data_IF_559037330857
#
_entry.id   IF_559037330857
#
_cell.length_a   1.000
_cell.length_b   1.000
_cell.length_c   1.000
_cell.angle_alpha   90.00
_cell.angle_beta   90.00
_cell.angle_gamma   90.00
#
_symmetry.space_group_name_H-M   'P 1'
#
loop_
_entity.id
_entity.type
_entity.pdbx_description
1 polymer ?
#
# COMPACT_ATOMS: atom_id res chain seq x y z
N UNK A 1 -5.11 -3.55 -12.98
CA UNK A 1 -3.23 -3.39 -13.64
C UNK A 1 -3.37 -4.96 -13.52
N UNK A 2 -3.13 -5.56 -14.38
CA UNK A 2 -2.44 -7.35 -14.21
C UNK A 2 -0.90 -7.33 -13.15
N UNK A 3 -0.73 -8.10 -12.33
CA UNK A 3 0.35 -7.97 -11.69
C UNK A 3 1.37 -9.55 -12.45
N UNK A 4 0.98 -9.82 -13.58
CA UNK A 4 1.28 -10.67 -14.23
C UNK A 4 3.47 -10.61 -14.61
N UNK A 5 4.33 -10.97 -14.55
CA UNK A 5 5.72 -10.61 -14.38
C UNK A 5 6.54 -9.80 -13.70
N UNK A 6 5.00 -9.15 -12.14
CA UNK A 6 5.74 -8.93 -11.03
C UNK A 6 6.29 -9.75 -10.45
N UNK A 7 7.91 -9.52 -9.57
CA UNK A 7 8.15 -10.50 -8.75
C UNK A 7 7.37 -10.31 -7.34
N UNK A 8 6.86 -11.83 -7.47
CA UNK A 8 5.90 -11.19 -5.74
C UNK A 8 6.50 -10.53 -4.57
N UNK A 9 5.93 -9.87 -3.93
CA UNK A 9 6.90 -9.64 -2.43
C UNK A 9 5.41 -10.23 -0.91
N UNK A 10 4.69 -9.12 -1.44
CA UNK A 10 3.03 -9.66 -0.44
C UNK A 10 1.64 -9.23 -1.48
N UNK A 11 1.22 -10.63 -1.70
CA UNK A 11 0.56 -10.84 -2.99
C UNK A 11 -0.90 -10.61 -2.51
N UNK A 12 -1.36 -10.28 -1.72
CA UNK A 12 -2.62 -9.32 -1.09
C UNK A 12 -2.38 -8.08 -0.64
N UNK A 13 -0.96 -7.15 -1.33
CA UNK A 13 -0.62 -5.90 -1.23
C UNK A 13 0.01 -5.66 -2.11
N UNK A 14 1.05 -6.25 -3.01
CA UNK A 14 1.23 -5.82 -4.63
C UNK A 14 0.50 -5.42 -5.10
N UNK A 15 1.13 -4.17 -5.81
CA UNK A 15 0.13 -3.42 -6.71
C UNK A 15 0.87 -2.37 -7.47
N UNK A 16 0.60 -2.94 -8.91
CA UNK A 16 1.13 -1.86 -10.08
C UNK A 16 0.32 -0.79 -10.52
N UNK A 17 1.10 0.53 -10.14
CA UNK A 17 0.86 1.80 -10.25
C UNK A 17 2.03 2.71 -11.38
N UNK A 18 1.45 3.70 -11.73
CA UNK A 18 2.47 4.35 -12.79
C UNK A 18 2.61 5.92 -12.02
N UNK A 19 4.15 6.11 -12.06
CA UNK A 19 4.72 7.53 -11.60
C UNK A 19 4.60 8.85 -13.01
N UNK A 20 4.10 9.82 -13.03
CA UNK A 20 4.20 10.39 -13.92
C UNK A 20 4.15 11.99 -13.38
N UNK A 21 4.57 13.03 -14.46
CA UNK A 21 4.42 14.50 -14.63
C UNK A 21 3.72 14.83 -14.72
N UNK A 22 2.25 14.12 -15.01
CA UNK A 22 0.70 15.01 -14.73
C UNK A 22 -0.35 13.71 -14.52
N UNK A 23 -1.16 14.34 -13.86
CA UNK A 23 -2.95 13.36 -13.58
C UNK A 23 -2.84 13.13 -15.92
N UNK A 24 -3.09 13.70 -16.47
CA UNK A 24 -3.52 13.68 -17.99
C UNK A 24 -2.25 12.09 -18.23
N UNK A 25 -1.34 12.47 -17.92
CA UNK A 25 -0.10 11.20 -18.46
C UNK A 25 -0.24 9.72 -17.73
N UNK A 26 -0.82 10.02 -16.13
CA UNK A 26 -1.34 9.00 -15.64
C UNK A 26 -2.54 8.17 -15.67
N UNK A 27 -3.58 9.20 -16.64
CA UNK A 27 -4.84 8.40 -17.12
C UNK A 27 -4.33 7.69 -18.62
N UNK A 28 -3.59 8.21 -19.22
CA UNK A 28 -3.20 7.70 -20.36
C UNK A 28 -2.49 6.45 -19.73
N UNK A 29 -1.30 5.93 -19.26
CA UNK A 29 -0.96 5.23 -18.99
C UNK A 29 -1.30 3.56 -18.46
N UNK A 30 -2.50 3.90 -17.53
CA UNK A 30 -3.43 3.56 -16.52
C UNK A 30 -4.25 2.50 -17.32
N UNK A 31 -5.22 3.37 -18.42
CA UNK A 31 -5.73 3.48 -19.34
C UNK A 31 -5.34 2.56 -20.09
N UNK A 32 -4.18 2.40 -20.67
CA UNK A 32 -3.11 1.70 -21.55
C UNK A 32 -2.93 -0.33 -21.09
N UNK A 33 -2.62 -0.19 -19.23
CA UNK A 33 -2.29 -1.02 -18.96
C UNK A 33 -3.55 -1.67 -18.31
N UNK A 34 -4.85 -1.18 -18.27
CA UNK A 34 -5.76 -1.37 -17.55
C UNK A 34 -6.44 -2.66 -17.86
N UNK A 35 -7.08 -3.75 -17.47
CA UNK A 35 -8.10 -4.95 -18.36
C UNK A 35 -7.80 -6.39 -17.36
N UNK A 36 -8.71 -7.00 -18.09
CA UNK A 36 -8.35 -8.87 -17.87
C UNK A 36 -6.81 -9.10 -18.02
N UNK A 37 -6.35 -9.86 -17.54
CA UNK A 37 -4.94 -10.59 -18.25
C UNK A 37 -5.30 -12.08 -17.32
N UNK A 38 -5.61 -13.06 -18.30
CA UNK A 38 -5.44 -14.46 -18.11
C UNK A 38 -4.67 -15.33 -17.46
N UNK A 39 -3.67 -14.70 -17.32
CA UNK A 39 -2.20 -14.90 -16.06
C UNK A 39 -2.23 -13.99 -14.73
N UNK A 40 -3.23 -13.45 -14.67
CA UNK A 40 -3.23 -12.85 -13.02
C UNK A 40 -4.96 -12.81 -13.10
N UNK A 41 -5.09 -13.38 -12.07
CA UNK A 41 -6.54 -13.95 -11.54
C UNK A 41 -7.33 -12.64 -10.84
N UNK A 42 -6.36 -12.10 -10.62
CA UNK A 42 -6.68 -10.89 -9.65
C UNK A 42 -6.95 -9.49 -10.63
N UNK A 43 -6.77 -9.64 -11.59
CA UNK A 43 -7.27 -8.91 -12.63
C UNK A 43 -8.45 -8.69 -12.75
N UNK A 44 -9.29 -7.53 -13.36
CA UNK A 44 -10.82 -7.72 -13.24
C UNK A 44 -10.97 -6.57 -14.66
N UNK A 45 -12.69 -6.81 -15.00
CA UNK A 45 -13.13 -5.69 -16.16
C UNK A 45 -12.81 -4.81 -15.90
N UNK A 46 -11.96 -3.72 -16.48
CA UNK A 46 -12.75 -2.17 -16.77
C UNK A 46 -12.50 -1.37 -17.98
N UNK A 47 -12.90 -2.31 -18.65
CA UNK A 47 -12.96 -1.69 -20.21
C UNK A 47 -13.83 -0.26 -20.60
N UNK A 48 -14.80 -0.40 -19.63
CA UNK A 48 -15.60 0.51 -19.18
C UNK A 48 -15.33 2.04 -18.57
N UNK A 49 -14.50 1.82 -18.06
CA UNK A 49 -13.64 2.68 -17.35
C UNK A 49 -12.51 3.51 -18.44
N UNK A 50 -12.90 5.04 -18.51
CA UNK A 50 -12.24 5.70 -19.59
C UNK A 50 -11.73 6.76 -18.72
N UNK A 51 -10.34 6.77 -18.17
CA UNK A 51 -10.02 7.77 -17.13
C UNK A 51 -8.94 9.19 -17.79
N UNK A 52 -8.73 8.81 -19.09
CA UNK A 52 -8.22 10.13 -19.55
C UNK A 52 -9.76 10.99 -20.45
N UNK A 53 -10.66 9.99 -20.44
CA UNK A 53 -11.92 11.17 -20.71
C UNK A 53 -12.36 11.51 -19.43
N UNK A 54 -12.29 10.91 -18.40
CA UNK A 54 -12.50 11.54 -16.99
C UNK A 54 -12.13 12.78 -16.73
N UNK A 55 -11.03 13.08 -17.28
CA UNK A 55 -9.89 13.95 -16.53
C UNK A 55 -10.49 15.49 -16.29
N UNK A 56 -11.47 15.92 -17.83
CA UNK A 56 -12.26 17.49 -17.73
C UNK A 56 -13.47 17.47 -17.00
N UNK A 57 -13.89 16.60 -16.12
CA UNK A 57 -15.06 16.15 -15.53
C UNK A 57 -15.36 16.82 -14.71
N UNK A 58 -16.44 17.53 -14.25
CA UNK A 58 -16.85 18.34 -13.40
C UNK A 58 -16.78 17.94 -12.03
N UNK A 59 -15.75 18.75 -11.08
CA UNK A 59 -15.69 18.33 -10.20
C UNK A 59 -16.90 18.86 -9.06
N UNK A 60 -17.81 19.64 -8.84
CA UNK A 60 -18.84 20.13 -8.49
C UNK A 60 -19.98 19.20 -8.21
N UNK A 61 -20.09 19.54 -6.47
CA UNK A 61 -20.99 18.72 -5.81
C UNK A 61 -20.21 17.35 -5.70
N UNK A 62 -19.50 17.00 -5.84
CA UNK A 62 -18.37 15.93 -5.05
C UNK A 62 -18.28 15.67 -3.51
N UNK A 63 -17.87 14.42 -3.32
CA UNK A 63 -18.06 14.90 -2.06
C UNK A 63 -16.68 14.22 -0.98
N UNK A 64 -15.86 14.84 -0.11
CA UNK A 64 -14.62 14.32 0.01
C UNK A 64 -14.58 14.09 1.36
N UNK A 65 -13.66 13.68 1.81
CA UNK A 65 -13.27 13.19 3.38
C UNK A 65 -11.79 12.85 3.26
N UNK A 66 -11.50 14.22 4.78
CA UNK A 66 -10.11 13.52 5.28
C UNK A 66 -10.16 13.26 6.34
N UNK A 67 -9.21 12.36 7.48
CA UNK A 67 -9.23 11.67 8.98
C UNK A 67 -8.56 12.83 9.72
N UNK A 68 -9.40 13.42 10.54
CA UNK A 68 -8.37 14.19 11.12
C UNK A 68 -7.77 13.63 12.02
N UNK A 69 -7.85 12.37 12.97
CA UNK A 69 -6.46 11.85 13.62
C UNK A 69 -4.74 12.10 13.06
N UNK A 70 -5.10 12.04 11.27
CA UNK A 70 -3.84 11.87 10.66
C UNK A 70 -3.86 13.30 9.93
N UNK A 71 -4.34 14.23 10.03
CA UNK A 71 -4.32 15.60 9.92
C UNK A 71 -4.37 16.84 11.04
N UNK A 72 -4.54 16.26 12.08
CA UNK A 72 -4.13 16.94 13.17
C UNK A 72 -3.30 17.66 13.74
N UNK A 73 -2.37 18.18 13.73
CA UNK A 73 -0.68 18.73 14.15
C UNK A 73 -0.82 18.34 15.72
N UNK A 74 -1.68 18.68 16.26
CA UNK A 74 -1.90 18.32 17.96
C UNK A 74 -1.67 16.70 18.28
N UNK A 75 -1.72 15.86 17.18
CA UNK A 75 -1.03 14.50 17.10
C UNK A 75 -0.04 13.91 16.86
N UNK A 76 0.83 15.30 16.44
CA UNK A 76 2.38 14.89 16.49
C UNK A 76 3.27 15.97 16.96
N UNK A 77 3.40 15.65 18.26
CA UNK A 77 4.03 17.34 19.44
C UNK A 77 5.45 17.25 18.89
N UNK A 78 6.22 16.32 18.49
CA UNK A 78 7.51 16.76 18.18
C UNK A 78 7.61 16.98 16.06
N UNK A 79 6.37 17.05 15.96
CA UNK A 79 6.84 17.48 14.21
C UNK A 79 7.54 18.60 13.90
N UNK A 80 8.33 17.95 12.49
CA UNK A 80 9.24 18.73 11.77
C UNK A 80 8.02 19.90 11.50
N UNK A 81 9.73 20.94 10.46
CA UNK A 81 8.92 22.07 9.78
C UNK A 81 8.29 21.58 8.59
N UNK A 82 8.96 20.58 8.56
CA UNK A 82 8.20 19.92 6.86
C UNK A 82 6.70 19.63 7.21
N UNK A 83 6.69 18.85 8.26
CA UNK A 83 5.56 17.96 8.34
C UNK A 83 4.10 19.16 8.70
N UNK A 84 4.81 20.26 9.48
CA UNK A 84 3.77 21.48 9.65
C UNK A 84 3.44 22.39 7.90
N UNK A 85 4.14 22.63 7.22
CA UNK A 85 4.27 22.93 6.05
C UNK A 85 3.40 21.97 5.43
N UNK A 86 3.90 20.38 5.09
CA UNK A 86 2.67 19.99 4.39
C UNK A 86 1.10 20.08 4.82
N UNK A 87 1.16 20.04 5.86
CA UNK A 87 -0.24 19.96 6.53
C UNK A 87 -0.93 21.49 6.38
N UNK A 88 -0.40 22.30 6.51
CA UNK A 88 -0.66 23.91 5.40
C UNK A 88 -1.19 24.01 4.62
N UNK A 89 -0.05 22.97 3.30
CA UNK A 89 -0.38 23.37 2.06
C UNK A 89 -1.54 22.20 1.93
N UNK A 90 -1.72 21.07 2.55
CA UNK A 90 -3.35 20.01 2.71
C UNK A 90 -4.41 21.15 3.06
N UNK A 91 -4.13 22.07 3.93
CA UNK A 91 -5.29 22.66 4.57
C UNK A 91 -5.87 23.38 3.60
N UNK A 92 -4.45 24.39 2.68
CA UNK A 92 -4.69 25.66 1.67
C UNK A 92 -5.39 24.48 0.48
N UNK A 93 -5.00 23.06 0.46
CA UNK A 93 -5.36 22.50 -1.06
C UNK A 93 -7.10 22.15 -0.71
N UNK A 94 -7.83 22.29 0.09
CA UNK A 94 -8.98 21.59 1.02
C UNK A 94 -9.55 22.96 0.56
N UNK A 95 -9.55 24.22 0.96
CA UNK A 95 -9.66 25.43 0.84
C UNK A 95 -9.97 25.89 -0.52
N UNK A 96 -8.94 25.51 -1.54
CA UNK A 96 -9.02 25.79 -3.23
C UNK A 96 -10.28 24.52 -3.95
N UNK A 97 -10.20 23.14 -2.90
CA UNK A 97 -11.17 22.64 -3.21
C UNK A 97 -12.75 22.91 -3.06
N UNK A 98 -13.10 23.26 -2.14
CA UNK A 98 -13.91 23.92 -1.85
C UNK A 98 -14.85 25.30 -2.45
N UNK A 99 -13.48 26.23 -2.73
CA UNK A 99 -13.97 27.24 -3.79
C UNK A 99 -14.50 26.85 -4.97
N UNK A 100 -14.36 25.50 -5.45
CA UNK A 100 -14.50 25.16 -7.09
C UNK A 100 -16.05 24.08 -6.72
N UNK A 101 -16.46 24.35 -5.60
CA UNK A 101 -17.41 23.69 -5.74
C UNK A 101 -17.58 21.99 -4.77
N UNK A 102 -16.65 21.60 -4.49
CA UNK A 102 -16.13 20.38 -4.03
C UNK A 102 -16.37 20.42 -2.22
N UNK A 103 -17.41 19.44 -1.75
CA UNK A 103 -17.62 19.29 -0.13
C UNK A 103 -16.80 18.70 0.37
N UNK A 104 -15.36 18.82 1.40
CA UNK A 104 -14.86 18.63 1.86
C UNK A 104 -14.91 18.45 3.20
N UNK A 105 -15.13 17.43 3.70
CA UNK A 105 -15.54 16.97 5.08
C UNK A 105 -14.47 16.29 5.91
N UNK A 106 -14.66 16.74 7.37
CA UNK A 106 -13.54 16.51 8.71
C UNK A 106 -14.23 14.75 9.18
N UNK A 107 -13.72 13.41 8.67
CA UNK A 107 -14.35 12.69 9.71
C UNK A 107 -13.13 11.85 10.48
N UNK A 108 -13.98 11.33 11.44
CA UNK A 108 -12.82 10.75 12.94
C UNK A 108 -13.03 9.25 12.79
N UNK A 109 -11.77 8.81 12.88
CA UNK A 109 -11.42 7.13 12.74
C UNK A 109 -11.09 6.73 14.17
N UNK A 110 -11.21 5.78 14.89
CA UNK A 110 -10.67 5.00 15.79
C UNK A 110 -9.39 4.91 15.68
N UNK A 111 -8.22 6.04 16.78
CA UNK A 111 -7.13 6.40 16.65
C UNK A 111 -6.49 4.79 16.79
N UNK A 112 -7.08 3.93 17.40
CA UNK A 112 -6.27 2.79 17.84
C UNK A 112 -5.96 1.62 16.75
N UNK A 113 -7.72 1.49 16.35
CA UNK A 113 -7.50 0.99 14.59
C UNK A 113 -6.78 1.56 13.83
N UNK A 114 -6.69 3.06 13.56
CA UNK A 114 -5.12 3.56 12.65
C UNK A 114 -4.13 3.21 13.14
N UNK A 115 -3.81 3.27 14.10
CA UNK A 115 -2.10 2.97 14.78
C UNK A 115 -1.89 1.74 14.67
N UNK A 116 -3.02 0.48 14.03
CA UNK A 116 -2.94 -0.60 14.04
C UNK A 116 -2.30 -1.07 12.91
N UNK A 117 -2.39 -0.10 12.00
CA UNK A 117 -1.97 0.04 10.63
C UNK A 117 -0.72 -0.70 10.31
N UNK A 118 0.26 0.19 10.76
CA UNK A 118 2.19 -0.15 10.43
C UNK A 118 2.52 -1.77 10.90
N UNK A 119 1.67 -2.01 12.07
CA UNK A 119 1.85 -3.37 12.25
C UNK A 119 0.98 -4.43 11.40
N UNK A 120 -0.29 -4.36 11.36
CA UNK A 120 -0.55 -4.84 10.67
C UNK A 120 0.01 -5.02 9.12
N UNK A 121 0.36 -3.82 8.49
CA UNK A 121 1.66 -4.20 7.40
C UNK A 121 2.54 -5.00 7.58
N UNK A 122 3.25 -5.05 8.81
CA UNK A 122 4.33 -5.60 9.13
C UNK A 122 4.40 -7.05 8.85
N UNK A 123 3.19 -7.29 10.18
CA UNK A 123 2.60 -9.07 10.07
C UNK A 123 2.57 -9.37 9.03
N UNK A 124 1.44 -8.88 7.73
CA UNK A 124 0.93 -9.70 7.01
C UNK A 124 2.20 -9.46 5.86
N UNK A 125 2.80 -8.61 5.56
CA UNK A 125 3.59 -8.46 4.24
C UNK A 125 4.97 -9.21 4.86
N UNK A 126 5.15 -9.14 5.75
CA UNK A 126 6.55 -10.41 6.28
C UNK A 126 6.11 -11.42 6.29
N UNK A 127 5.06 -11.73 6.66
CA UNK A 127 4.76 -13.43 6.51
C UNK A 127 4.25 -13.71 4.78
N UNK A 128 3.75 -12.90 3.86
CA UNK A 128 3.70 -13.45 2.30
C UNK A 128 4.74 -13.27 1.85
N UNK A 129 5.90 -12.14 2.19
CA UNK A 129 7.35 -12.53 1.52
C UNK A 129 8.05 -13.44 2.18
N UNK A 130 8.07 -13.67 3.08
CA UNK A 130 8.53 -14.84 3.88
C UNK A 130 8.26 -16.47 2.74
N UNK A 131 6.93 -16.38 2.45
CA UNK A 131 6.07 -17.70 1.49
C UNK A 131 6.46 -17.24 0.15
N UNK A 132 6.21 -16.06 -0.50
CA UNK A 132 6.35 -15.74 -1.92
C UNK A 132 7.78 -15.86 -2.34
N UNK A 133 8.72 -15.76 -1.28
CA UNK A 133 10.09 -15.97 -1.65
C UNK A 133 11.07 -17.25 -0.77
N UNK A 134 10.79 -18.08 -0.75
CA UNK A 134 10.94 -19.43 -0.38
C UNK A 134 11.50 -20.39 -1.72
N UNK A 135 11.20 -19.75 -2.52
CA UNK A 135 11.43 -20.51 -3.79
C UNK A 135 12.91 -19.81 -4.26
N UNK A 136 12.95 -18.86 -3.95
CA UNK A 136 14.69 -18.23 -4.34
C UNK A 136 15.83 -19.04 -3.26
N UNK A 137 15.77 -19.94 -4.26
CA UNK A 137 17.09 -20.63 -3.38
C UNK A 137 18.33 -20.56 -4.07
N UNK A 138 18.54 -20.01 -5.26
CA UNK A 138 19.38 -20.50 -6.29
C UNK A 138 19.75 -21.67 -7.30
N UNK A 139 18.94 -22.40 -6.81
CA UNK A 139 18.86 -23.59 -7.82
C UNK A 139 18.31 -23.66 -9.08
N UNK A 140 17.18 -23.30 -9.15
CA UNK A 140 16.35 -22.85 -10.30
C UNK A 140 16.54 -21.74 -10.65
N UNK A 141 16.67 -20.68 -9.98
CA UNK A 141 16.70 -19.28 -10.40
C UNK A 141 18.01 -18.70 -9.64
N UNK A 142 18.72 -17.37 -10.40
CA UNK A 142 19.24 -16.66 -10.00
C UNK A 142 20.83 -17.36 -9.65
N UNK A 143 21.92 -16.57 -9.34
CA UNK A 143 23.15 -16.97 -9.21
C UNK A 143 23.16 -18.35 -8.11
N UNK A 144 23.71 -19.47 -8.72
CA UNK A 144 24.08 -20.64 -7.67
C UNK A 144 25.04 -20.35 -6.21
N UNK A 145 24.56 -20.65 -5.42
CA UNK A 145 25.47 -20.20 -4.08
C UNK A 145 26.47 -21.61 -4.03
N UNK A 146 27.49 -21.09 -3.26
CA UNK A 146 28.89 -22.45 -3.08
C UNK A 146 28.61 -22.89 -2.21
N UNK A 147 28.66 -24.70 -1.95
CA UNK A 147 28.56 -25.80 -0.43
C UNK A 147 29.09 -27.02 -1.49
N UNK A 148 28.86 -27.84 -0.32
CA UNK A 148 29.48 -29.29 -1.36
C UNK A 148 27.42 -29.99 -1.49
N UNK A 149 27.19 -29.69 -0.74
CA UNK A 149 25.42 -30.10 -0.82
C UNK A 149 24.32 -28.78 -1.13
N UNK A 150 23.53 -29.38 -1.66
CA UNK A 150 22.34 -28.49 -2.25
C UNK A 150 22.10 -27.61 -0.99
N UNK A 151 21.92 -28.06 0.12
CA UNK A 151 21.54 -27.10 1.85
C UNK A 151 22.36 -26.14 1.71
N UNK A 152 23.53 -26.09 1.78
CA UNK A 152 24.45 -25.70 1.73
C UNK A 152 24.64 -24.28 0.87
N UNK A 153 24.48 -24.71 -0.77
CA UNK A 153 24.41 -24.05 -1.61
C UNK A 153 23.27 -23.11 -1.52
N UNK A 154 21.93 -23.21 -0.74
CA UNK A 154 20.96 -22.37 -0.42
C UNK A 154 21.00 -21.57 0.75
N UNK A 155 21.83 -22.24 1.31
CA UNK A 155 22.33 -21.00 2.50
C UNK A 155 23.05 -19.98 2.27
N UNK A 156 24.29 -20.30 1.83
CA UNK A 156 25.76 -19.33 0.73
C UNK A 156 24.47 -18.37 0.10
N UNK A 157 23.78 -19.28 -1.02
CA UNK A 157 23.22 -18.14 -1.64
C UNK A 157 22.10 -16.69 -1.34
N UNK A 158 21.33 -17.46 0.01
CA UNK A 158 20.02 -16.47 0.64
C UNK A 158 20.56 -15.61 1.50
N UNK A 159 22.13 -16.27 2.23
CA UNK A 159 22.98 -15.48 3.01
C UNK A 159 23.41 -14.12 2.15
N UNK A 160 23.92 -14.35 0.86
CA UNK A 160 25.01 -13.50 -0.04
C UNK A 160 23.75 -12.56 -0.62
N UNK A 161 22.60 -13.01 -1.38
CA UNK A 161 21.38 -12.39 -2.17
C UNK A 161 20.86 -11.18 -1.27
N UNK A 162 20.34 -11.82 -0.11
CA UNK A 162 19.36 -11.00 0.53
C UNK A 162 20.21 -9.76 1.11
N UNK A 163 19.55 -8.90 1.03
CA UNK A 163 20.44 -7.05 2.31
C UNK A 163 19.73 -8.18 3.61
N UNK A 164 20.20 -7.21 4.69
CA UNK A 164 20.07 -7.19 6.32
C UNK A 164 18.65 -6.51 5.72
N UNK A 165 18.12 -5.70 5.77
CA UNK A 165 16.62 -5.62 5.93
C UNK A 165 15.97 -6.65 5.29
N UNK A 166 15.96 -7.28 3.80
CA UNK A 166 14.86 -8.21 3.41
C UNK A 166 14.85 -9.50 4.51
N UNK A 167 16.30 -9.59 4.68
CA UNK A 167 16.68 -11.19 6.12
C UNK A 167 15.67 -10.72 7.08
N UNK A 168 15.84 -9.25 7.49
CA UNK A 168 14.79 -9.24 9.20
C UNK A 168 13.41 -9.53 8.77
N UNK A 169 12.98 -8.99 7.52
CA UNK A 169 11.95 -9.45 6.98
C UNK A 169 11.23 -10.65 6.91
N UNK A 170 12.47 -11.81 6.49
CA UNK A 170 11.65 -13.35 6.61
C UNK A 170 12.27 -13.49 8.04
N UNK A 171 12.69 -12.91 9.02
CA UNK A 171 13.06 -13.68 10.13
C UNK A 171 11.70 -12.90 11.50
N UNK A 172 10.74 -12.03 11.12
CA UNK A 172 9.65 -11.54 11.18
C UNK A 172 8.14 -12.57 10.62
N UNK A 173 8.41 -12.69 9.56
CA UNK A 173 7.74 -13.61 8.92
C UNK A 173 7.71 -15.04 9.43
N UNK A 174 8.61 -15.51 9.57
CA UNK A 174 9.05 -16.82 9.76
C UNK A 174 8.16 -17.03 11.33
N UNK A 175 8.30 -15.91 11.78
CA UNK A 175 8.17 -15.87 13.39
C UNK A 175 6.66 -16.06 13.41
N UNK A 176 5.97 -15.12 12.54
CA UNK A 176 4.81 -14.93 12.28
C UNK A 176 4.14 -16.48 11.58
N UNK A 177 4.22 -17.08 11.09
CA UNK A 177 4.14 -17.68 10.21
C UNK A 177 4.31 -19.36 11.24
N UNK A 178 4.80 -19.07 12.44
CA UNK A 178 4.82 -20.91 13.67
C UNK A 178 3.60 -20.97 13.86
N UNK A 179 3.12 -21.99 13.76
CA UNK A 179 1.96 -22.90 14.06
C UNK A 179 1.22 -21.97 15.63
N UNK A 180 2.48 -21.73 16.68
CA UNK A 180 1.96 -21.33 17.71
C UNK A 180 1.76 -19.87 18.08
N UNK A 181 2.41 -18.95 16.85
CA UNK A 181 2.23 -17.90 16.88
C UNK A 181 1.03 -17.13 15.49
N UNK A 182 0.89 -18.24 14.62
CA UNK A 182 -0.04 -17.77 13.20
C UNK A 182 -1.77 -17.09 13.91
N UNK A 183 -2.08 -17.70 15.10
CA UNK A 183 -3.28 -17.25 15.14
C UNK A 183 -3.03 -15.97 16.08
N UNK A 184 -2.55 -15.64 17.06
CA UNK A 184 -2.08 -14.45 17.74
C UNK A 184 -1.77 -13.46 16.84
N UNK A 185 -0.77 -13.42 15.69
CA UNK A 185 0.01 -12.56 15.00
C UNK A 185 -1.03 -12.52 13.33
N UNK A 186 -1.02 -13.75 12.59
CA UNK A 186 -1.16 -13.64 11.29
C UNK A 186 -2.50 -12.83 11.45
N UNK A 187 -3.43 -14.32 11.51
CA UNK A 187 -5.08 -14.25 12.00
C UNK A 187 -5.81 -13.14 12.38
N UNK A 188 -4.97 -12.25 13.17
CA UNK A 188 -5.66 -11.53 14.23
C UNK A 188 -5.13 -10.34 13.48
N UNK A 189 -4.03 -10.08 12.78
CA UNK A 189 -3.68 -8.78 11.66
C UNK A 189 -4.86 -8.84 10.75
N UNK A 190 -5.13 -10.26 9.91
CA UNK A 190 -6.29 -9.75 9.17
C UNK A 190 -7.43 -9.59 9.85
N UNK A 191 -7.82 -9.75 10.67
CA UNK A 191 -9.37 -9.59 11.22
C UNK A 191 -9.69 -7.90 11.32
N UNK A 192 -8.10 -7.42 11.71
CA UNK A 192 -7.85 -6.21 11.97
C UNK A 192 -7.77 -5.11 10.93
N UNK A 193 -7.69 -5.98 9.37
CA UNK A 193 -7.33 -5.03 8.52
C UNK A 193 -8.61 -5.49 7.64
N UNK A 194 -9.05 -6.33 8.34
CA UNK A 194 -11.11 -6.10 7.44
C UNK A 194 -12.00 -5.08 8.59
N UNK A 195 -11.44 -4.87 9.92
CA UNK A 195 -12.11 -4.07 10.42
C UNK A 195 -12.11 -2.54 9.69
N UNK A 196 -10.46 -2.22 9.64
CA UNK A 196 -9.82 -0.95 8.52
C UNK A 196 -10.72 -0.81 7.56
N UNK A 197 -10.66 -1.93 6.43
CA UNK A 197 -11.20 -2.31 5.32
C UNK A 197 -13.19 -1.79 5.09
N UNK A 198 -13.57 -2.82 6.12
CA UNK A 198 -15.08 -2.46 6.67
C UNK A 198 -15.62 -0.49 6.91
N UNK A 199 -14.70 -0.28 8.04
CA UNK A 199 -14.84 1.49 7.97
C UNK A 199 -14.67 2.05 6.57
N UNK A 200 -13.52 1.93 5.62
CA UNK A 200 -13.58 2.61 4.66
C UNK A 200 -14.66 2.62 3.97
N UNK A 201 -15.33 0.98 4.01
CA UNK A 201 -16.63 0.58 3.12
C UNK A 201 -17.52 1.69 3.40
N UNK A 202 -18.09 1.84 4.35
CA UNK A 202 -18.94 2.38 5.59
C UNK A 202 -18.78 4.17 4.79
N UNK A 203 -17.23 4.99 4.92
CA UNK A 203 -17.30 6.04 4.74
C UNK A 203 -17.67 6.43 3.24
N UNK A 204 -17.00 5.28 2.08
CA UNK A 204 -17.37 5.44 1.01
C UNK A 204 -18.64 4.93 0.52
N UNK A 205 -19.59 4.67 1.05
CA UNK A 205 -21.30 5.17 0.73
C UNK A 205 -21.66 6.26 0.29
N UNK A 206 -20.97 7.75 1.16
CA UNK A 206 -21.07 8.74 1.27
C UNK A 206 -20.56 9.55 0.71
N UNK A 207 -19.00 9.52 0.38
CA UNK A 207 -17.89 10.22 0.12
C UNK A 207 -17.25 9.47 -1.43
N UNK A 208 -17.28 9.92 -2.24
CA UNK A 208 -16.98 9.88 -3.43
C UNK A 208 -15.11 9.70 -3.18
N UNK A 209 -14.18 10.22 -2.49
CA UNK A 209 -12.96 9.68 -1.91
C UNK A 209 -12.38 10.78 -1.03
N UNK A 210 -11.49 9.37 -0.07
CA UNK A 210 -10.53 9.91 0.53
C UNK A 210 -9.11 11.06 0.11
N UNK A 211 -8.85 12.06 0.83
CA UNK A 211 -7.84 13.42 0.74
C UNK A 211 -7.11 13.10 1.89
N UNK A 212 -5.64 12.57 1.75
CA UNK A 212 -4.58 12.66 2.75
C UNK A 212 -3.65 13.51 2.48
N UNK A 213 -2.43 14.29 3.24
CA UNK A 213 -0.94 14.43 3.09
C UNK A 213 -0.33 13.14 2.45
N UNK A 214 0.39 13.23 1.36
CA UNK A 214 0.93 12.47 0.98
C UNK A 214 2.18 11.33 1.20
N UNK A 215 2.89 12.06 2.35
CA UNK A 215 3.96 12.21 3.19
C UNK A 215 4.05 13.00 4.20
N UNK A 216 4.78 13.06 5.03
CA UNK A 216 5.73 13.78 6.32
C UNK A 216 6.49 14.34 5.95
N UNK A 217 7.16 14.29 5.07
CA UNK A 217 8.14 15.14 4.41
C UNK A 217 8.58 15.57 3.01
N UNK A 218 10.15 16.17 2.51
CA UNK A 218 10.42 15.98 1.02
C UNK A 218 11.43 14.54 1.01
N UNK A 219 11.16 14.11 -0.27
CA UNK A 219 12.04 12.96 -0.96
C UNK A 219 13.62 13.28 -0.28
N UNK A 220 14.18 12.44 0.65
CA UNK A 220 15.67 12.07 1.30
C UNK A 220 16.72 12.38 0.10
#
# INVERSE_FOLDING_TARGET
ISRYGLFPFASSLDTCGVLTRSVKDAAIVVDAMKGIDKYDQTSWDSSDIHLYEAIDGKVDGKKLFYIKEITDISNYPDASKELKRHLEIFYETIDKLRKVGVEVEEVSIDKTLLQAIPSVYVCLSCAEATSNMSNLTGIIFGPRGKGDNVMDMMKDHRTKGFSPLIKRRFVIGSYVLQKENQERYFVNAQRVRRLIVNKMKELFKTYDALILPVSTGVAP
#
